data_IF_788254321251
#
_entry.id   IF_788254321251
#
_cell.length_a   1.000
_cell.length_b   1.000
_cell.length_c   1.000
_cell.angle_alpha   90.00
_cell.angle_beta   90.00
_cell.angle_gamma   90.00
#
_symmetry.space_group_name_H-M   'P 1'
#
loop_
_entity.id
_entity.type
_entity.pdbx_description
1 polymer ?
#
# COMPACT_ATOMS: atom_id res chain seq x y z
N UNK A 1 3.94 8.54 -8.79
CA UNK A 1 4.22 8.18 -10.17
C UNK A 1 4.65 6.78 -10.98
N UNK A 2 4.32 6.45 -12.37
CA UNK A 2 4.93 5.53 -12.90
C UNK A 2 4.86 5.86 -14.34
N UNK A 3 5.90 5.83 -15.23
CA UNK A 3 5.80 5.98 -16.52
C UNK A 3 6.36 4.73 -17.22
N UNK A 4 5.53 4.29 -18.17
CA UNK A 4 5.86 3.09 -19.02
C UNK A 4 6.78 3.52 -19.91
N UNK A 5 8.13 3.27 -19.73
CA UNK A 5 9.33 3.11 -21.36
C UNK A 5 9.17 1.87 -22.11
N UNK A 6 8.69 0.68 -21.83
CA UNK A 6 7.97 -0.94 -22.15
C UNK A 6 7.80 -1.56 -21.57
N UNK A 7 6.53 -2.17 -21.87
CA UNK A 7 5.46 -3.42 -21.14
C UNK A 7 6.75 -4.52 -21.48
N UNK A 8 5.99 -5.26 -20.46
CA UNK A 8 6.50 -6.99 -20.42
C UNK A 8 5.98 -7.55 -22.09
N UNK A 9 6.77 -8.51 -22.54
CA UNK A 9 5.87 -9.37 -23.05
C UNK A 9 4.65 -10.02 -22.89
N UNK A 10 4.64 -10.50 -21.66
CA UNK A 10 2.70 -10.60 -21.71
C UNK A 10 2.76 -10.90 -19.98
N UNK A 11 1.54 -10.21 -19.84
CA UNK A 11 0.84 -9.91 -18.38
C UNK A 11 1.09 -9.14 -18.06
N UNK A 12 1.62 -8.23 -16.95
CA UNK A 12 2.18 -7.23 -16.00
C UNK A 12 0.82 -6.12 -15.86
N UNK A 13 -0.65 -6.54 -15.70
CA UNK A 13 -1.62 -5.50 -15.83
C UNK A 13 -1.29 -5.04 -14.56
N UNK A 14 -1.72 -3.56 -14.35
CA UNK A 14 -2.17 -3.17 -13.25
C UNK A 14 -2.70 -2.81 -13.05
N UNK A 15 -3.19 -3.36 -11.67
CA UNK A 15 -4.84 -3.40 -11.24
C UNK A 15 -4.80 -2.11 -9.73
N UNK A 16 -5.95 -1.29 -10.20
CA UNK A 16 -6.35 -0.19 -8.79
C UNK A 16 -7.39 -0.25 -8.19
N UNK A 17 -7.42 -0.50 -6.68
CA UNK A 17 -8.70 -0.10 -6.70
C UNK A 17 -8.93 1.13 -5.25
N UNK A 18 -10.50 1.46 -5.05
CA UNK A 18 -10.32 2.41 -4.30
C UNK A 18 -10.26 1.90 -2.91
N UNK A 19 -9.65 2.40 -2.17
CA UNK A 19 -9.74 2.38 -0.50
C UNK A 19 -10.76 2.59 0.03
N UNK A 20 -11.16 3.58 -0.31
CA UNK A 20 -12.36 4.22 0.29
C UNK A 20 -13.61 3.59 0.23
N UNK A 21 -13.60 2.61 -1.47
CA UNK A 21 -14.86 1.61 -1.31
C UNK A 21 -14.92 0.40 -0.69
N UNK A 22 -13.48 -0.07 -0.19
CA UNK A 22 -13.25 -0.92 0.78
C UNK A 22 -13.78 -0.89 2.10
N UNK A 23 -13.14 0.31 2.72
CA UNK A 23 -13.46 0.69 3.69
C UNK A 23 -14.90 0.54 4.14
N UNK A 24 -15.74 1.43 3.04
CA UNK A 24 -17.37 1.49 3.28
C UNK A 24 -18.05 -0.07 3.07
N UNK A 25 -17.22 -0.99 2.71
CA UNK A 25 -17.92 -2.09 2.66
C UNK A 25 -17.68 -3.15 4.04
N UNK A 26 -16.63 -2.97 4.71
CA UNK A 26 -15.79 -3.54 5.66
C UNK A 26 -17.05 -2.58 6.68
N UNK A 27 -17.00 -1.97 6.55
CA UNK A 27 -18.02 -1.01 7.61
C UNK A 27 -19.74 -1.48 7.72
N UNK A 28 -20.07 -1.94 6.60
CA UNK A 28 -21.16 -2.33 5.72
C UNK A 28 -21.75 -3.90 6.50
N UNK A 29 -20.62 -4.67 5.52
CA UNK A 29 -20.79 -6.56 5.89
C UNK A 29 -19.88 -6.74 7.33
N UNK A 30 -18.70 -5.50 7.83
CA UNK A 30 -18.14 -6.60 8.86
C UNK A 30 -17.31 -5.06 9.76
N UNK A 31 -18.57 -4.20 10.34
CA UNK A 31 -18.30 -3.62 11.31
C UNK A 31 -17.54 -3.92 12.27
N UNK A 32 -17.40 -4.57 13.14
CA UNK A 32 -16.33 -5.47 14.01
C UNK A 32 -15.19 -5.34 13.17
N UNK A 33 -14.49 -5.20 12.42
CA UNK A 33 -13.16 -4.97 11.62
C UNK A 33 -13.01 -3.80 11.46
N UNK A 34 -13.98 -2.82 11.86
CA UNK A 34 -13.07 -0.99 11.90
C UNK A 34 -12.27 -0.79 13.51
N UNK A 35 -12.32 -1.92 14.04
CA UNK A 35 -11.79 -1.05 15.04
C UNK A 35 -10.47 -1.66 15.41
N UNK A 36 -9.92 -3.07 14.71
CA UNK A 36 -8.80 -3.40 14.30
C UNK A 36 -7.75 -2.91 13.63
N UNK A 37 -8.62 -2.33 11.93
CA UNK A 37 -8.21 -1.62 11.41
C UNK A 37 -7.35 -0.02 11.40
N UNK A 38 -8.30 0.40 12.61
CA UNK A 38 -8.33 2.02 12.43
C UNK A 38 -7.13 1.94 13.85
N UNK A 39 -7.05 0.79 14.62
CA UNK A 39 -6.34 0.79 15.73
C UNK A 39 -4.70 0.34 15.52
N UNK A 40 -4.93 -0.34 14.24
CA UNK A 40 -3.66 -0.44 13.42
C UNK A 40 -2.64 -1.91 13.38
N UNK A 41 -1.43 -2.09 13.14
CA UNK A 41 -0.94 -2.60 13.50
C UNK A 41 1.22 -2.10 12.91
N UNK A 42 1.63 -3.19 13.74
CA UNK A 42 2.73 -2.89 13.83
C UNK A 42 3.45 -3.54 12.09
N UNK A 43 4.18 -2.63 11.05
CA UNK A 43 4.95 -3.42 10.03
C UNK A 43 6.25 -3.30 9.23
N UNK A 44 6.48 -4.32 9.16
CA UNK A 44 7.81 -4.59 8.83
C UNK A 44 8.86 -3.94 8.19
N UNK A 45 9.60 -3.43 8.32
CA UNK A 45 10.42 -2.19 7.93
C UNK A 45 11.43 -2.95 6.72
N UNK A 46 11.46 -3.67 5.85
CA UNK A 46 11.81 -4.76 4.86
C UNK A 46 13.39 -4.04 4.73
N UNK A 47 14.39 -4.62 5.83
CA UNK A 47 15.62 -4.08 5.55
C UNK A 47 15.85 -2.56 5.51
N UNK A 48 14.50 -1.69 5.59
CA UNK A 48 14.75 -0.14 6.34
C UNK A 48 14.86 0.67 7.27
N UNK A 49 14.75 -0.60 8.45
CA UNK A 49 15.35 -0.05 9.91
C UNK A 49 16.33 -0.88 9.92
N UNK A 50 16.96 -0.15 11.22
CA UNK A 50 18.54 -0.70 11.93
C UNK A 50 19.02 -1.89 12.41
N UNK A 51 19.59 -2.28 12.42
CA UNK A 51 19.86 -3.76 12.79
C UNK A 51 19.26 -4.59 13.48
N UNK A 52 18.51 -3.28 14.56
CA UNK A 52 17.93 -3.57 16.12
C UNK A 52 16.73 -3.05 16.02
N UNK A 53 15.77 -2.72 14.86
CA UNK A 53 14.40 -2.17 14.78
C UNK A 53 13.91 -2.88 13.47
N UNK A 54 13.23 -3.91 13.06
CA UNK A 54 12.85 -4.55 12.30
C UNK A 54 11.69 -4.06 11.66
N UNK A 55 10.42 -3.90 12.67
CA UNK A 55 9.19 -3.31 13.08
C UNK A 55 8.70 -1.44 13.04
N UNK A 56 7.86 -1.35 12.98
CA UNK A 56 7.68 0.12 13.42
C UNK A 56 7.50 0.15 15.15
N UNK A 57 7.77 1.10 15.39
CA UNK A 57 7.69 1.24 17.25
C UNK A 57 6.27 1.30 17.65
N UNK A 58 5.47 2.18 16.47
CA UNK A 58 4.16 2.26 17.01
C UNK A 58 3.36 1.16 15.70
N UNK A 59 2.08 1.20 16.33
CA UNK A 59 0.97 0.46 15.53
C UNK A 59 0.62 1.81 14.51
N UNK A 60 0.48 1.34 12.94
CA UNK A 60 0.40 2.31 12.07
C UNK A 60 -1.44 1.57 11.55
N UNK A 61 -2.35 2.47 11.49
CA UNK A 61 -3.86 2.22 11.09
C UNK A 61 -3.71 2.02 9.67
N UNK A 62 -4.20 1.13 9.15
CA UNK A 62 -4.96 0.13 7.98
C UNK A 62 -5.82 1.80 7.41
N UNK A 63 -6.78 2.25 8.28
CA UNK A 63 -7.48 3.34 7.57
C UNK A 63 -7.54 4.28 8.51
N UNK A 64 -7.33 5.69 8.63
CA UNK A 64 -6.79 6.45 9.47
C UNK A 64 -7.87 8.07 9.09
N UNK A 65 -8.84 8.39 10.04
CA UNK A 65 -9.47 9.46 9.77
C UNK A 65 -8.96 10.89 10.28
N UNK A 66 -8.38 11.86 9.90
CA UNK A 66 -7.54 13.16 9.91
C UNK A 66 -8.45 14.40 9.07
N UNK A 67 -8.75 15.26 10.55
CA UNK A 67 -9.44 16.57 9.57
C UNK A 67 -10.29 16.36 8.23
N UNK A 68 -11.16 15.37 8.84
CA UNK A 68 -12.51 14.90 7.56
C UNK A 68 -11.95 14.57 6.65
N UNK A 69 -10.94 13.71 6.33
CA UNK A 69 -10.22 12.83 5.24
C UNK A 69 -10.05 11.57 5.79
N UNK A 70 -10.41 10.46 5.13
CA UNK A 70 -9.80 8.73 5.13
C UNK A 70 -8.54 8.70 4.81
N UNK A 71 -7.80 8.07 5.30
CA UNK A 71 -6.39 7.83 4.50
C UNK A 71 -6.25 6.20 5.12
N UNK A 72 -5.60 5.39 3.74
CA UNK A 72 -5.46 3.73 3.57
C UNK A 72 -4.06 3.99 3.53
N UNK A 73 -3.36 3.16 4.19
CA UNK A 73 -2.38 2.17 4.05
C UNK A 73 -2.22 0.76 4.38
N UNK A 74 -2.29 -0.19 3.67
CA UNK A 74 -2.55 -1.42 3.78
C UNK A 74 -1.11 -2.90 2.79
N UNK A 75 -0.73 -3.39 3.29
CA UNK A 75 0.23 -4.05 2.78
C UNK A 75 0.14 -5.39 3.48
N UNK A 76 -0.46 -6.60 3.29
CA UNK A 76 -0.59 -7.94 4.55
C UNK A 76 0.63 -8.07 4.96
N UNK A 77 1.07 -8.91 3.87
CA UNK A 77 2.79 -9.24 4.18
C UNK A 77 3.40 -8.63 5.24
N UNK A 78 3.96 -7.18 5.12
CA UNK A 78 4.59 -6.33 6.34
C UNK A 78 3.65 -6.37 7.67
N UNK A 79 2.61 -6.14 7.84
CA UNK A 79 1.70 -6.46 8.64
C UNK A 79 1.59 -7.66 9.32
N UNK A 80 1.88 -8.82 8.99
CA UNK A 80 1.66 -10.62 9.15
C UNK A 80 3.28 -10.58 9.91
N UNK A 81 4.19 -10.05 9.27
CA UNK A 81 5.85 -9.82 9.53
C UNK A 81 6.10 -9.03 10.55
N UNK A 82 5.70 -8.13 10.69
CA UNK A 82 6.05 -6.66 11.42
C UNK A 82 5.24 -7.23 13.13
N UNK A 83 3.90 -7.61 12.96
CA UNK A 83 3.02 -8.31 14.48
C UNK A 83 3.94 -9.67 14.74
N UNK A 84 4.44 -10.33 13.89
CA UNK A 84 5.16 -11.35 14.16
C UNK A 84 6.73 -11.14 14.72
N UNK A 85 7.43 -10.26 13.93
CA UNK A 85 8.56 -9.58 15.13
C UNK A 85 8.15 -8.98 16.25
N UNK A 86 6.88 -7.91 16.42
CA UNK A 86 7.00 -7.40 17.73
C UNK A 86 6.98 -8.49 18.71
N UNK A 87 6.83 -9.91 18.61
CA UNK A 87 5.99 -10.61 19.41
C UNK A 87 5.04 -10.36 19.86
N UNK A 88 4.25 -9.58 19.37
CA UNK A 88 2.36 -9.51 19.84
C UNK A 88 1.57 -10.70 18.85
N UNK A 89 2.43 -11.03 17.58
CA UNK A 89 1.01 -12.03 17.12
C UNK A 89 -0.11 -11.27 16.44
N UNK A 90 -1.24 -11.95 15.61
CA UNK A 90 -2.43 -11.12 14.92
C UNK A 90 -3.40 -11.74 16.44
N UNK A 91 -4.33 -11.67 16.66
CA UNK A 91 -6.01 -11.88 16.89
C UNK A 91 -6.65 -12.73 15.63
N UNK A 92 -7.46 -13.66 15.95
CA UNK A 92 -8.39 -14.24 15.18
C UNK A 92 -8.78 -13.10 14.73
N UNK A 93 -9.03 -11.95 15.44
CA UNK A 93 -10.11 -10.83 14.74
C UNK A 93 -9.20 -10.08 13.78
N UNK A 94 -8.06 -9.39 14.40
CA UNK A 94 -6.98 -8.76 13.74
C UNK A 94 -6.73 -9.44 11.77
N UNK A 95 -6.41 -10.93 12.28
CA UNK A 95 -6.55 -11.41 11.12
C UNK A 95 -7.57 -11.60 10.49
N UNK A 96 -8.70 -12.11 10.78
CA UNK A 96 -9.82 -11.97 9.78
C UNK A 96 -9.98 -10.46 9.04
N UNK A 97 -9.92 -9.42 9.94
CA UNK A 97 -9.99 -8.18 9.40
C UNK A 97 -9.00 -7.68 8.01
N UNK A 98 -7.75 -8.00 7.90
CA UNK A 98 -6.75 -8.06 7.15
C UNK A 98 -7.01 -8.78 6.10
N UNK A 99 -7.77 -9.78 6.04
CA UNK A 99 -7.80 -11.04 5.01
C UNK A 99 -8.62 -10.67 4.49
N UNK A 100 -9.99 -9.92 5.30
CA UNK A 100 -10.78 -9.40 4.40
C UNK A 100 -10.47 -8.07 3.46
N UNK A 101 -9.60 -7.21 3.86
CA UNK A 101 -9.26 -6.43 3.52
C UNK A 101 -8.41 -6.71 2.15
N UNK A 102 -7.77 -7.78 2.35
CA UNK A 102 -7.02 -8.66 0.73
C UNK A 102 -7.85 -8.62 0.17
N UNK A 103 -9.06 -9.70 0.52
CA UNK A 103 -10.17 -10.04 -0.53
C UNK A 103 -10.25 -9.12 -1.28
N UNK A 104 -10.89 -8.18 -1.15
CA UNK A 104 -11.59 -7.57 -1.62
C UNK A 104 -10.71 -6.33 -2.25
N UNK A 105 -9.48 -6.08 -2.13
CA UNK A 105 -8.55 -5.62 -2.66
C UNK A 105 -8.34 -6.05 -4.17
N UNK A 106 -8.61 -7.63 -4.17
CA UNK A 106 -8.82 -8.81 -5.72
C UNK A 106 -10.05 -8.93 -5.86
N UNK A 107 -10.91 -8.69 -5.56
CA UNK A 107 -12.28 -8.96 -5.74
C UNK A 107 -12.60 -8.15 -7.39
N UNK A 108 -13.39 -8.54 -8.58
CA UNK A 108 -12.79 -8.41 -9.82
C UNK A 108 -13.79 -6.99 -9.62
N UNK A 109 -15.44 -6.70 -9.20
CA UNK A 109 -16.05 -5.30 -9.23
C UNK A 109 -15.12 -4.17 -8.34
N UNK A 110 -14.31 -4.68 -7.67
CA UNK A 110 -13.98 -3.60 -7.08
C UNK A 110 -12.56 -3.42 -7.66
N UNK A 111 -11.97 -3.51 -8.37
CA UNK A 111 -10.90 -3.65 -9.18
C UNK A 111 -10.83 -2.50 -10.87
N UNK A 112 -10.54 -1.64 -11.04
CA UNK A 112 -9.91 -1.17 -12.35
C UNK A 112 -8.54 -1.78 -13.25
N UNK A 113 -8.47 -2.43 -13.94
CA UNK A 113 -7.26 -3.22 -14.76
C UNK A 113 -6.81 -2.23 -15.80
N UNK A 114 -5.50 -2.09 -16.19
CA UNK A 114 -4.85 -1.37 -16.76
C UNK A 114 -3.49 -1.82 -17.50
N UNK A 115 -3.83 -1.78 -18.80
CA UNK A 115 -2.69 -2.22 -19.54
C UNK A 115 -1.16 -1.40 -20.37
N UNK A 116 -0.28 -1.21 -19.42
CA UNK A 116 0.48 -0.04 -19.74
C UNK A 116 1.00 -0.10 -21.00
N UNK A 117 0.97 1.01 -22.38
CA UNK A 117 1.72 0.89 -23.39
C UNK A 117 3.33 1.75 -23.12
N UNK A 118 3.43 2.15 -23.97
CA UNK A 118 5.17 3.06 -24.08
C UNK A 118 4.58 4.77 -23.82
N UNK A 119 4.63 5.29 -23.00
CA UNK A 119 4.31 6.95 -22.83
C UNK A 119 3.32 6.99 -22.00
N UNK A 120 2.40 5.88 -21.85
CA UNK A 120 1.75 6.03 -20.72
C UNK A 120 1.89 5.99 -19.18
N UNK A 121 1.33 7.30 -18.50
CA UNK A 121 1.93 7.47 -17.05
C UNK A 121 0.61 7.51 -16.25
N UNK A 122 1.21 6.66 -14.82
CA UNK A 122 0.08 6.57 -14.30
C UNK A 122 0.54 7.39 -12.56
N UNK A 123 -0.72 8.32 -12.37
CA UNK A 123 -0.19 8.75 -11.00
C UNK A 123 -1.67 8.43 -10.06
N UNK A 124 -0.85 7.90 -8.99
CA UNK A 124 -1.46 7.45 -8.04
C UNK A 124 -1.08 8.24 -6.80
N UNK A 125 -2.48 8.94 -6.26
CA UNK A 125 -2.36 8.49 -4.33
C UNK A 125 -2.41 8.06 -3.61
N UNK A 126 -1.66 6.98 -3.33
CA UNK A 126 -1.28 5.99 -2.14
C UNK A 126 -2.02 6.09 -0.98
N UNK A 127 -2.57 7.03 -0.71
CA UNK A 127 -3.63 7.27 0.41
C UNK A 127 -5.03 6.91 -0.11
N UNK A 128 -5.44 6.74 -1.02
CA UNK A 128 -7.02 6.35 -1.49
C UNK A 128 -6.74 5.29 -2.28
N UNK A 129 -5.84 4.87 -3.27
CA UNK A 129 -5.69 3.80 -3.42
C UNK A 129 -4.79 2.97 -2.98
N UNK A 130 -5.28 1.36 -3.57
CA UNK A 130 -4.51 0.49 -3.29
C UNK A 130 -4.01 -0.15 -4.81
N UNK A 131 -2.80 -0.74 -4.85
CA UNK A 131 -2.42 -0.84 -6.46
C UNK A 131 -1.76 -2.23 -6.66
N UNK A 132 -1.36 -2.94 -7.26
CA UNK A 132 -0.74 -3.48 -8.01
C UNK A 132 -0.36 -4.70 -9.20
N UNK A 133 0.19 -5.18 -9.10
CA UNK A 133 0.54 -5.46 -10.71
C UNK A 133 0.29 -7.24 -10.45
N UNK A 134 -0.23 -7.60 -11.71
CA UNK A 134 0.14 -9.33 -11.91
C UNK A 134 1.55 -9.49 -12.28
N UNK A 135 1.57 -11.17 -12.21
CA UNK A 135 2.92 -11.82 -12.69
C UNK A 135 2.74 -11.45 -14.24
N UNK A 136 3.87 -11.37 -14.85
CA UNK A 136 4.79 -10.86 -16.41
C UNK A 136 6.18 -11.64 -16.55
N UNK A 137 6.13 -12.26 -17.80
CA UNK A 137 7.03 -12.47 -18.69
C UNK A 137 7.76 -11.60 -19.53
N UNK A 138 8.92 -11.52 -19.09
CA UNK A 138 9.83 -10.51 -19.80
C UNK A 138 10.66 -11.41 -21.27
N UNK A 139 10.94 -10.36 -21.82
CA UNK A 139 12.05 -10.82 -23.04
C UNK A 139 12.97 -11.52 -22.61
N UNK A 140 13.46 -12.02 -23.19
CA UNK A 140 15.29 -12.38 -23.05
C UNK A 140 16.06 -11.30 -23.12
N UNK A 141 15.86 -10.60 -24.20
CA UNK A 141 16.54 -9.71 -25.00
C UNK A 141 17.11 -8.49 -23.94
N UNK A 142 17.99 -7.78 -23.08
CA UNK A 142 17.96 -7.12 -21.88
C UNK A 142 17.00 -5.56 -22.14
N UNK A 143 17.35 -5.30 -23.52
CA UNK A 143 17.06 -3.64 -24.30
C UNK A 143 15.39 -4.36 -24.59
N UNK A 144 14.92 -5.02 -24.38
CA UNK A 144 13.52 -5.80 -24.59
C UNK A 144 12.51 -5.80 -23.58
N UNK A 145 13.24 -5.89 -22.22
CA UNK A 145 12.86 -6.42 -21.03
C UNK A 145 11.41 -5.01 -20.47
N UNK A 146 10.70 -5.27 -19.82
CA UNK A 146 9.80 -4.39 -18.73
C UNK A 146 10.64 -3.47 -18.26
N UNK A 147 9.91 -2.29 -18.71
CA UNK A 147 10.75 -1.53 -18.00
C UNK A 147 9.87 0.15 -17.64
N UNK A 148 9.75 0.35 -16.28
CA UNK A 148 8.86 1.21 -16.03
C UNK A 148 9.47 2.42 -15.06
N UNK A 149 9.66 3.82 -15.35
CA UNK A 149 10.25 4.50 -13.80
C UNK A 149 9.35 5.57 -13.26
N UNK A 150 9.77 5.22 -11.61
CA UNK A 150 9.39 5.60 -10.66
C UNK A 150 9.26 6.43 -10.14
N UNK A 151 8.80 7.35 -9.94
CA UNK A 151 8.76 9.02 -9.03
C UNK A 151 7.97 9.04 -7.96
N UNK A 152 8.31 9.16 -6.54
CA UNK A 152 7.62 9.48 -5.70
C UNK A 152 7.31 11.21 -5.51
N UNK A 153 6.76 11.58 -5.34
CA UNK A 153 6.11 12.97 -5.67
C UNK A 153 5.49 13.45 -4.18
N UNK A 154 6.19 14.14 -3.77
CA UNK A 154 5.66 14.70 -1.79
C UNK A 154 4.95 16.04 -2.37
N UNK A 155 3.78 16.10 -2.52
CA UNK A 155 2.67 17.58 -2.64
C UNK A 155 2.91 18.03 -0.64
N UNK A 156 2.95 19.44 -1.39
CA UNK A 156 3.08 20.25 -0.10
C UNK A 156 1.82 20.42 1.04
N UNK A 157 1.03 20.50 -0.22
CA UNK A 157 -0.57 21.08 0.05
C UNK A 157 -1.32 19.97 0.35
N UNK A 158 -0.76 18.68 -0.07
CA UNK A 158 -1.51 17.70 -0.26
C UNK A 158 -2.03 17.01 1.25
N UNK A 159 -2.72 16.10 1.19
CA UNK A 159 -4.22 15.48 2.14
C UNK A 159 -3.40 15.35 3.87
N UNK A 160 -3.48 16.36 4.86
CA UNK A 160 -3.55 15.87 5.90
C UNK A 160 -3.63 14.89 6.44
N UNK A 161 -2.81 14.51 6.95
CA UNK A 161 -2.31 12.46 7.46
C UNK A 161 -2.09 12.58 9.15
N UNK A 162 -2.90 12.32 9.82
CA UNK A 162 -2.59 11.91 11.38
C UNK A 162 -1.14 11.61 11.83
N UNK A 163 -0.54 12.00 12.92
CA UNK A 163 0.67 12.10 13.11
C UNK A 163 0.94 10.20 13.58
N UNK A 164 0.30 9.69 14.00
CA UNK A 164 0.48 8.03 13.76
C UNK A 164 0.53 7.44 12.54
N UNK A 165 -0.09 8.15 11.41
CA UNK A 165 0.03 7.40 10.36
C UNK A 165 0.87 8.15 9.15
N UNK A 166 1.29 9.13 9.31
CA UNK A 166 2.41 9.67 8.51
C UNK A 166 4.22 9.43 9.38
N UNK A 167 5.25 9.71 8.26
CA UNK A 167 5.75 9.70 8.97
C UNK A 167 6.58 8.43 9.66
N UNK A 168 6.09 7.19 9.45
CA UNK A 168 6.45 5.67 9.96
C UNK A 168 6.74 4.66 9.50
N UNK A 169 7.09 5.30 8.39
CA UNK A 169 7.50 3.51 6.78
C UNK A 169 8.51 4.22 5.95
N UNK A 170 8.64 5.39 6.29
CA UNK A 170 9.69 6.15 5.29
C UNK A 170 10.28 7.50 6.01
N UNK A 171 11.12 8.02 5.33
CA UNK A 171 12.04 8.97 6.21
C UNK A 171 11.90 10.10 5.50
N UNK A 172 11.26 10.32 4.43
CA UNK A 172 10.76 11.65 4.30
C UNK A 172 9.31 12.18 4.69
N UNK A 173 10.08 13.67 4.40
CA UNK A 173 8.07 14.27 4.95
C UNK A 173 7.04 13.99 4.84
N UNK A 174 6.34 13.99 5.23
CA UNK A 174 4.69 13.31 5.54
C UNK A 174 4.72 11.99 4.84
N UNK A 175 5.26 11.05 5.42
CA UNK A 175 5.82 9.14 5.22
C UNK A 175 6.14 9.21 3.68
N UNK A 176 6.68 10.66 2.99
CA UNK A 176 7.15 9.91 1.98
C UNK A 176 8.28 9.67 1.60
N UNK A 177 9.23 9.75 0.96
CA UNK A 177 10.90 9.11 0.84
C UNK A 177 11.65 10.26 0.39
N UNK A 178 13.25 10.33 1.86
CA UNK A 178 13.49 11.48 1.64
C UNK A 178 14.29 11.21 0.38
N UNK A 179 14.88 12.44 -0.33
CA UNK A 179 15.92 12.65 -0.97
C UNK A 179 17.38 11.77 -0.26
N UNK A 180 18.18 11.09 -1.20
CA UNK A 180 19.10 10.50 -0.83
C UNK A 180 20.32 11.84 -0.88
N UNK A 181 20.84 11.86 0.16
CA UNK A 181 21.97 12.86 0.00
C UNK A 181 22.90 12.23 -0.95
#
# INVERSE_FOLDING_TARGET
GLLCVRPAKSGGTSSICSSMAIYNECQTQHPEFIDPLTNGFHFDLIGKGSKEIEYTETRIPVFSFHQGYLSCRFNKRQIELGMERSGKGLTDLEQAAIDYVRELSVREDFLLHMDFRPGDIQLLNNHVALHARNEYEDWPEAERKRLLLRVWINVPNGRPLAPNFANRLNSGDRGGVAKRA
#
